data_IF_015995645854
#
_entry.id   IF_015995645854
#
_cell.length_a   1.000
_cell.length_b   1.000
_cell.length_c   1.000
_cell.angle_alpha   90.00
_cell.angle_beta   90.00
_cell.angle_gamma   90.00
#
_symmetry.space_group_name_H-M   'P 1'
#
loop_
_entity.id
_entity.type
_entity.pdbx_description
1 polymer ?
#
# COMPACT_ATOMS: atom_id res chain seq x y z
N UNK A 1 20.59 71.64 27.51
CA UNK A 1 20.40 70.66 26.62
C UNK A 1 21.03 69.73 26.39
N UNK A 2 19.54 68.84 26.75
CA UNK A 2 19.89 67.25 26.48
C UNK A 2 19.89 66.71 25.21
N UNK A 3 20.49 65.95 24.89
CA UNK A 3 20.15 64.66 23.88
C UNK A 3 20.70 63.28 24.64
N UNK A 4 19.71 62.32 25.09
CA UNK A 4 19.74 61.08 25.67
C UNK A 4 19.61 60.31 24.57
N UNK A 5 20.96 59.22 24.07
CA UNK A 5 20.09 58.19 23.47
C UNK A 5 20.13 57.01 24.58
N UNK A 6 18.87 56.17 23.24
CA UNK A 6 18.36 55.13 23.66
C UNK A 6 18.80 54.24 23.38
N UNK A 7 19.39 53.45 24.67
CA UNK A 7 20.01 51.69 24.79
C UNK A 7 18.56 51.02 24.55
N UNK A 8 19.06 50.20 23.27
CA UNK A 8 18.06 49.07 22.74
C UNK A 8 18.72 47.45 23.84
N UNK A 9 17.76 47.29 25.15
CA UNK A 9 17.91 46.49 25.65
C UNK A 9 17.00 45.12 24.90
N UNK A 10 17.92 44.15 24.28
CA UNK A 10 17.64 43.16 23.35
C UNK A 10 17.24 42.34 24.00
N UNK A 11 15.62 42.43 24.40
CA UNK A 11 14.96 41.13 25.32
C UNK A 11 14.89 40.01 24.54
N UNK A 12 15.35 38.65 24.79
CA UNK A 12 15.27 37.61 24.35
C UNK A 12 13.90 36.89 24.58
N UNK A 13 13.02 36.98 23.93
CA UNK A 13 11.87 36.32 23.90
C UNK A 13 12.14 35.19 23.62
N UNK A 14 12.23 34.54 24.41
CA UNK A 14 12.15 33.02 23.84
C UNK A 14 10.74 32.34 23.80
N UNK A 15 9.98 31.71 22.59
CA UNK A 15 8.76 31.00 22.29
C UNK A 15 8.99 30.00 23.04
N UNK A 16 8.00 29.86 23.86
CA UNK A 16 7.62 28.68 24.66
C UNK A 16 6.74 28.18 23.78
N UNK A 17 7.03 27.54 22.71
CA UNK A 17 6.25 26.31 21.95
C UNK A 17 6.18 25.05 22.67
N UNK A 18 5.09 25.08 23.40
CA UNK A 18 4.64 23.50 23.94
C UNK A 18 4.55 22.44 22.54
N UNK A 19 5.81 22.43 22.21
CA UNK A 19 5.70 21.27 21.39
C UNK A 19 5.18 19.83 22.03
N UNK A 20 3.98 19.52 21.28
CA UNK A 20 3.26 18.30 21.11
C UNK A 20 3.90 18.20 20.57
N UNK A 21 4.62 16.88 20.44
CA UNK A 21 5.64 15.81 19.20
C UNK A 21 4.64 14.96 18.26
N UNK A 22 3.85 15.27 17.41
CA UNK A 22 3.33 14.61 16.78
C UNK A 22 4.04 13.88 15.71
N UNK A 23 5.14 14.00 15.28
CA UNK A 23 6.33 13.33 14.28
C UNK A 23 6.69 11.85 14.06
N UNK A 24 6.34 10.62 14.58
CA UNK A 24 6.67 9.79 13.73
C UNK A 24 5.19 8.40 13.66
N UNK A 25 4.42 8.88 14.96
CA UNK A 25 3.35 7.73 15.16
C UNK A 25 2.19 7.81 13.70
N UNK A 26 2.28 8.43 12.87
CA UNK A 26 1.01 8.71 12.10
C UNK A 26 1.33 7.13 11.00
N UNK A 27 2.57 6.93 10.59
CA UNK A 27 2.76 6.07 9.17
C UNK A 27 3.82 4.72 10.05
N UNK A 28 2.76 3.60 9.40
CA UNK A 28 3.47 2.37 9.37
C UNK A 28 3.97 1.77 8.73
N UNK A 29 5.53 1.60 8.51
CA UNK A 29 6.55 0.97 7.31
C UNK A 29 6.66 -0.74 7.51
N UNK A 30 6.15 -0.56 6.12
CA UNK A 30 6.24 -2.42 5.72
C UNK A 30 7.21 -2.52 4.27
N UNK A 31 8.47 -3.50 4.75
CA UNK A 31 9.19 -4.00 3.43
C UNK A 31 8.74 -5.17 2.83
N UNK A 32 8.41 -4.72 1.84
CA UNK A 32 8.32 -6.10 0.33
C UNK A 32 9.05 -6.63 0.31
N UNK A 33 9.46 -7.75 0.68
CA UNK A 33 10.63 -9.13 -0.06
C UNK A 33 9.84 -9.54 -0.83
N UNK A 34 10.99 -10.43 -1.69
CA UNK A 34 10.56 -11.74 -2.83
C UNK A 34 10.35 -13.02 -1.62
N UNK A 35 9.32 -13.62 -1.42
CA UNK A 35 9.14 -15.15 -0.59
C UNK A 35 9.52 -16.20 -2.12
N UNK A 36 9.29 -16.27 -3.04
CA UNK A 36 9.17 -17.03 -4.43
C UNK A 36 9.15 -15.93 -5.63
N UNK A 37 9.23 -16.62 -6.75
CA UNK A 37 9.41 -15.85 -8.01
C UNK A 37 8.55 -14.76 -8.18
N UNK A 38 7.44 -14.70 -7.40
CA UNK A 38 6.10 -13.45 -8.04
C UNK A 38 5.65 -13.13 -6.73
N UNK A 39 5.74 -14.13 -5.98
CA UNK A 39 5.10 -13.70 -4.20
C UNK A 39 6.18 -13.09 -3.28
N UNK A 40 5.40 -12.29 -2.39
CA UNK A 40 5.48 -11.09 -1.85
C UNK A 40 5.85 -12.14 -0.68
N UNK A 41 6.73 -11.44 0.77
CA UNK A 41 6.20 -11.57 2.53
C UNK A 41 6.55 -9.72 2.61
N UNK A 42 5.22 -9.40 3.36
CA UNK A 42 5.48 -8.03 3.85
C UNK A 42 6.25 -8.31 5.19
N UNK A 43 7.44 -7.57 5.03
CA UNK A 43 7.77 -7.76 6.51
C UNK A 43 7.94 -6.22 7.70
N UNK A 44 7.48 -6.11 9.12
CA UNK A 44 7.83 -4.97 9.53
C UNK A 44 9.13 -4.25 9.87
N UNK A 45 9.41 -3.39 9.81
CA UNK A 45 11.12 -2.31 9.29
C UNK A 45 12.03 -3.00 10.32
N UNK A 46 11.48 -3.97 11.44
CA UNK A 46 12.46 -4.17 12.43
C UNK A 46 12.52 -6.16 13.16
N UNK A 47 11.91 -6.59 11.50
CA UNK A 47 11.54 -7.83 12.42
C UNK A 47 12.01 -9.11 10.94
N UNK A 48 12.11 -9.79 10.62
CA UNK A 48 12.72 -11.00 10.04
C UNK A 48 11.26 -11.81 9.60
N UNK A 49 10.08 -12.15 10.62
CA UNK A 49 9.20 -12.36 10.53
C UNK A 49 8.01 -11.84 9.49
N UNK A 50 7.46 -12.68 8.52
CA UNK A 50 6.56 -12.01 7.79
C UNK A 50 5.43 -11.84 8.77
N UNK A 51 4.50 -10.07 8.26
CA UNK A 51 3.50 -9.87 8.92
C UNK A 51 2.08 -10.54 7.64
N UNK A 52 2.68 -10.63 6.93
CA UNK A 52 1.70 -11.46 5.57
C UNK A 52 2.61 -11.82 4.67
N UNK A 53 1.86 -12.73 4.15
CA UNK A 53 2.55 -13.28 2.91
C UNK A 53 1.57 -13.07 1.40
N UNK A 54 1.92 -12.68 0.38
CA UNK A 54 1.62 -12.38 -0.53
C UNK A 54 1.84 -13.61 -1.86
N UNK A 55 0.34 -14.41 -2.00
CA UNK A 55 0.83 -14.99 -3.04
C UNK A 55 0.67 -14.25 -4.61
N UNK A 56 0.87 -14.62 -5.65
CA UNK A 56 0.20 -14.23 -7.14
C UNK A 56 0.61 -15.68 -7.90
N UNK A 57 -0.87 -15.82 -7.95
CA UNK A 57 -1.17 -16.92 -8.93
C UNK A 57 -1.75 -16.28 -9.87
N UNK A 58 -0.79 -16.17 -11.64
CA UNK A 58 -0.79 -15.74 -12.28
C UNK A 58 -1.27 -17.47 -13.35
N UNK A 59 -2.21 -17.12 -14.50
CA UNK A 59 -2.59 -17.93 -15.02
C UNK A 59 -3.59 -19.35 -14.36
N UNK A 60 -3.83 -19.70 -13.31
CA UNK A 60 -4.40 -20.28 -12.73
C UNK A 60 -6.15 -20.10 -12.84
N UNK A 61 -6.71 -21.44 -13.67
CA UNK A 61 -8.35 -21.34 -13.65
C UNK A 61 -9.44 -21.17 -12.11
N UNK A 62 -9.99 -20.33 -12.38
CA UNK A 62 -10.70 -20.37 -10.68
C UNK A 62 -10.11 -19.87 -9.45
N UNK A 63 -9.01 -19.75 -9.00
CA UNK A 63 -7.99 -18.90 -8.30
C UNK A 63 -8.17 -17.10 -8.30
N UNK A 64 -7.76 -16.67 -7.12
CA UNK A 64 -7.64 -15.24 -6.98
C UNK A 64 -6.27 -14.98 -7.72
N UNK A 65 -5.93 -14.37 -8.26
CA UNK A 65 -4.88 -13.86 -8.60
C UNK A 65 -3.62 -13.25 -7.73
N UNK A 66 -4.17 -12.87 -7.01
CA UNK A 66 -3.27 -12.27 -5.79
C UNK A 66 -4.69 -13.07 -4.26
N UNK A 67 -3.71 -13.03 -3.30
CA UNK A 67 -4.06 -13.79 -2.27
C UNK A 67 -2.99 -13.33 -1.10
N UNK A 68 -3.95 -11.98 0.02
CA UNK A 68 -3.19 -11.70 1.22
C UNK A 68 -3.91 -13.03 2.56
N UNK A 69 -2.27 -13.72 3.17
CA UNK A 69 -2.73 -14.02 4.30
C UNK A 69 -1.74 -13.65 5.43
N UNK A 70 -2.34 -14.30 6.25
CA UNK A 70 -2.09 -13.73 7.86
C UNK A 70 -0.45 -14.73 7.90
N UNK A 71 0.82 -13.66 8.14
CA UNK A 71 1.92 -14.25 8.82
C UNK A 71 2.77 -15.24 7.36
N UNK A 72 2.12 -16.42 7.27
CA UNK A 72 2.45 -17.22 6.21
C UNK A 72 1.90 -17.44 4.81
N UNK A 73 2.27 -18.16 3.70
CA UNK A 73 1.43 -18.65 2.73
C UNK A 73 0.58 -19.56 3.26
N UNK A 74 0.30 -20.34 4.22
CA UNK A 74 -0.55 -21.08 4.74
C UNK A 74 -1.50 -20.82 5.93
N UNK A 75 -1.30 -19.49 6.07
CA UNK A 75 -2.17 -18.58 7.41
C UNK A 75 -3.22 -18.03 7.00
N UNK A 76 -4.41 -17.63 7.77
CA UNK A 76 -6.10 -17.11 7.51
C UNK A 76 -5.58 -16.24 6.22
N UNK A 77 -6.81 -16.62 5.23
CA UNK A 77 -6.79 -15.38 4.12
C UNK A 77 -7.68 -14.41 4.50
N UNK A 78 -6.66 -13.13 4.39
CA UNK A 78 -7.36 -11.83 5.34
C UNK A 78 -7.69 -11.10 3.89
N UNK A 79 -7.97 -11.75 2.25
CA UNK A 79 -8.38 -10.60 1.28
C UNK A 79 -7.94 -11.17 -0.18
N UNK A 80 -8.30 -11.13 -1.57
CA UNK A 80 -8.17 -11.53 -2.42
C UNK A 80 -8.26 -9.98 -3.39
N UNK A 81 -7.57 -10.21 -4.53
CA UNK A 81 -7.67 -10.01 -6.27
C UNK A 81 -8.48 -10.76 -7.20
N UNK A 82 -8.80 -10.27 -7.74
CA UNK A 82 -9.21 -11.01 -9.36
C UNK A 82 -8.74 -10.03 -10.45
N UNK A 83 -7.90 -10.18 -11.24
CA UNK A 83 -7.42 -9.70 -11.99
C UNK A 83 -7.73 -10.10 -13.64
N UNK A 84 -9.39 -9.54 -13.91
CA UNK A 84 -9.92 -10.32 -15.04
C UNK A 84 -9.58 -9.41 -16.55
N UNK A 85 -8.83 -10.13 -17.68
CA UNK A 85 -8.84 -10.03 -18.60
C UNK A 85 -10.19 -9.16 -19.62
N UNK A 86 -11.02 -9.30 -19.49
CA UNK A 86 -11.75 -9.11 -20.02
C UNK A 86 -13.58 -8.47 -19.46
N UNK A 87 -12.75 -8.00 -18.25
CA UNK A 87 -13.84 -7.22 -17.16
C UNK A 87 -13.02 -6.52 -16.34
N UNK A 88 -13.88 -5.66 -15.22
CA UNK A 88 -13.17 -4.99 -14.24
C UNK A 88 -12.77 -5.78 -13.47
N UNK A 89 -11.45 -5.54 -12.78
CA UNK A 89 -10.69 -6.53 -11.65
C UNK A 89 -12.06 -6.14 -10.52
N UNK A 90 -11.32 -7.12 -9.47
CA UNK A 90 -12.48 -6.93 -7.85
C UNK A 90 -11.43 -6.86 -7.06
N UNK A 91 -11.62 -6.56 -6.07
CA UNK A 91 -11.28 -7.01 -4.75
C UNK A 91 -12.06 -6.79 -3.33
N UNK A 92 -11.62 -7.94 -2.30
CA UNK A 92 -12.47 -8.12 -1.39
C UNK A 92 -11.58 -8.59 -0.11
N UNK A 93 -12.11 -8.64 0.68
CA UNK A 93 -11.82 -8.71 1.88
C UNK A 93 -12.53 -9.81 2.43
N UNK A 94 -11.35 -11.05 3.22
CA UNK A 94 -11.72 -11.98 3.85
C UNK A 94 -11.72 -13.02 3.10
N UNK A 95 -12.48 -14.61 3.30
CA UNK A 95 -11.89 -15.95 3.06
C UNK A 95 -12.79 -16.36 1.79
N UNK A 96 -12.19 -16.47 0.07
CA UNK A 96 -12.76 -17.10 -0.63
C UNK A 96 -13.49 -17.76 -0.45
N UNK A 97 -12.88 -18.67 0.36
CA UNK A 97 -14.31 -20.38 0.43
C UNK A 97 -15.06 -19.91 1.59
N UNK A 98 -15.52 -18.53 1.73
CA UNK A 98 -16.87 -18.53 2.91
C UNK A 98 -17.23 -16.82 1.41
N UNK A 99 -17.96 -17.20 0.36
CA UNK A 99 -18.02 -16.30 -0.27
C UNK A 99 -19.52 -15.27 -0.21
N UNK A 100 -19.82 -15.96 0.88
CA UNK A 100 -21.51 -15.00 1.09
C UNK A 100 -20.69 -14.16 2.08
N UNK A 101 -19.70 -14.05 2.53
CA UNK A 101 -18.69 -13.39 3.81
C UNK A 101 -18.13 -12.51 3.35
N UNK A 102 -18.02 -12.08 2.02
CA UNK A 102 -17.38 -11.66 0.98
C UNK A 102 -17.84 -10.15 0.45
N UNK A 103 -17.87 -9.27 0.85
CA UNK A 103 -17.77 -7.71 -0.12
C UNK A 103 -17.23 -7.96 -1.48
N UNK A 104 -17.00 -8.24 -2.42
CA UNK A 104 -16.34 -7.68 -3.68
C UNK A 104 -16.76 -6.38 -4.10
N UNK A 105 -15.68 -5.60 -3.91
CA UNK A 105 -15.52 -4.47 -4.05
C UNK A 105 -14.78 -3.81 -5.63
N UNK A 106 -15.04 -2.93 -6.26
CA UNK A 106 -14.15 -2.40 -7.49
C UNK A 106 -12.64 -2.29 -8.00
N UNK A 107 -12.00 -3.01 -8.24
CA UNK A 107 -10.59 -2.58 -8.76
C UNK A 107 -10.44 -1.92 -9.90
N UNK A 108 -10.05 -1.12 -10.21
CA UNK A 108 -9.86 -0.40 -12.06
C UNK A 108 -8.82 -0.09 -12.12
N UNK A 109 -7.77 -0.27 -13.20
CA UNK A 109 -7.53 0.61 -13.89
C UNK A 109 -7.47 1.21 -15.08
N UNK A 110 -7.43 2.80 -14.43
CA UNK A 110 -7.76 3.96 -15.08
C UNK A 110 -6.92 3.89 -16.51
N UNK A 111 -7.11 4.30 -17.61
CA UNK A 111 -6.88 4.32 -18.78
C UNK A 111 -6.52 5.64 -19.46
N UNK A 112 -5.71 5.96 -18.42
CA UNK A 112 -4.59 7.36 -19.10
C UNK A 112 -3.22 6.95 -19.37
N UNK A 113 -3.13 7.26 -20.73
CA UNK A 113 -1.62 6.95 -21.14
C UNK A 113 -1.12 7.07 -20.98
N UNK A 114 -0.64 8.07 -19.99
CA UNK A 114 0.56 8.41 -19.30
C UNK A 114 0.72 8.54 -18.03
N UNK A 115 -0.24 8.43 -17.25
CA UNK A 115 0.09 7.32 -15.99
C UNK A 115 -0.75 6.47 -15.35
N UNK A 116 -0.28 5.74 -15.61
CA UNK A 116 -1.30 4.29 -14.35
C UNK A 116 -1.70 4.78 -13.29
N UNK A 117 -3.21 5.11 -13.22
CA UNK A 117 -3.65 5.12 -11.92
C UNK A 117 -4.43 3.95 -11.65
N UNK A 118 -4.96 3.55 -10.49
CA UNK A 118 -5.59 2.17 -9.74
C UNK A 118 -6.77 2.73 -8.79
N UNK A 119 -7.74 2.49 -9.26
CA UNK A 119 -8.76 3.35 -8.57
C UNK A 119 -9.37 2.19 -7.73
N UNK A 120 -9.82 1.90 -6.24
CA UNK A 120 -10.57 1.11 -5.41
C UNK A 120 -12.05 2.36 -4.81
N UNK A 121 -12.84 1.35 -4.42
CA UNK A 121 -13.77 1.77 -3.22
C UNK A 121 -13.51 1.02 -2.33
N UNK A 122 -13.75 1.84 -1.06
CA UNK A 122 -13.73 1.45 0.46
C UNK A 122 -14.77 2.30 1.52
N UNK A 123 -15.26 1.17 2.07
CA UNK A 123 -16.49 2.11 2.95
C UNK A 123 -15.40 2.67 4.37
N UNK A 124 -15.42 4.01 4.23
CA UNK A 124 -15.44 4.87 5.62
C UNK A 124 -15.84 4.06 6.38
N UNK A 125 -15.30 3.61 7.54
CA UNK A 125 -15.86 2.98 9.09
C UNK A 125 -16.43 4.34 9.82
N UNK A 126 -15.82 5.00 9.90
CA UNK A 126 -16.51 5.93 10.93
C UNK A 126 -18.14 6.88 9.94
N UNK A 127 -18.23 7.09 8.98
CA UNK A 127 -19.05 8.02 8.72
C UNK A 127 -20.23 6.42 7.62
N UNK A 128 -19.90 5.07 7.12
CA UNK A 128 -20.55 4.66 6.56
C UNK A 128 -20.40 4.91 5.17
N UNK A 129 -20.14 5.90 4.91
CA UNK A 129 -19.53 6.42 3.14
C UNK A 129 -18.80 5.84 2.31
N UNK A 130 -19.48 5.70 1.30
CA UNK A 130 -18.72 5.14 0.44
C UNK A 130 -17.17 5.85 -0.01
N UNK A 131 -16.03 5.39 -0.66
CA UNK A 131 -14.68 6.04 -0.99
C UNK A 131 -14.37 5.78 -2.01
N UNK A 132 -13.76 6.78 -2.65
CA UNK A 132 -12.69 6.54 -3.98
C UNK A 132 -11.39 6.70 -3.69
N UNK A 133 -10.62 5.61 -3.90
CA UNK A 133 -9.16 5.96 -3.14
C UNK A 133 -8.35 5.59 -4.63
N UNK A 134 -7.15 6.31 -4.68
CA UNK A 134 -6.58 6.32 -6.07
C UNK A 134 -5.16 6.09 -5.81
N UNK A 135 -4.46 4.64 -6.63
CA UNK A 135 -2.92 4.39 -6.28
C UNK A 135 -2.51 5.07 -7.88
N UNK A 136 -1.32 5.99 -7.45
CA UNK A 136 -0.79 7.18 -9.06
C UNK A 136 0.50 6.46 -9.15
N UNK A 137 1.05 6.20 -10.00
CA UNK A 137 2.03 6.05 -10.35
C UNK A 137 3.17 7.75 -9.95
N UNK A 138 4.31 7.79 -9.57
CA UNK A 138 4.52 9.11 -8.99
C UNK A 138 5.96 9.09 -9.85
N UNK A 139 6.60 7.82 -9.69
CA UNK A 139 7.96 7.71 -10.91
C UNK A 139 7.76 6.07 -11.30
N UNK A 140 8.47 6.30 -12.94
CA UNK A 140 8.73 5.17 -13.12
C UNK A 140 9.74 5.13 -14.32
N UNK A 141 11.03 4.31 -13.99
CA UNK A 141 12.32 4.26 -15.13
C UNK A 141 11.98 3.65 -16.27
N UNK A 142 12.19 3.46 -16.93
CA UNK A 142 12.25 2.76 -18.31
C UNK A 142 12.47 1.38 -17.91
N UNK A 143 13.40 0.30 -17.53
CA UNK A 143 13.21 -0.49 -16.82
C UNK A 143 12.72 -1.49 -15.69
N UNK A 144 12.11 -0.26 -15.09
CA UNK A 144 11.76 -0.82 -13.68
C UNK A 144 10.25 -1.60 -13.90
N UNK A 145 10.26 -2.52 -12.70
CA UNK A 145 8.93 -3.02 -12.76
C UNK A 145 8.35 -3.06 -11.75
N UNK A 146 9.07 -2.40 -10.65
CA UNK A 146 8.66 -1.86 -9.41
C UNK A 146 8.38 -0.19 -9.77
N UNK A 147 7.01 0.54 -10.16
CA UNK A 147 6.93 1.83 -9.99
C UNK A 147 6.77 2.22 -8.44
N UNK A 148 7.24 3.59 -8.46
CA UNK A 148 6.91 4.68 -6.88
C UNK A 148 5.13 4.75 -7.31
N UNK A 149 4.10 4.67 -6.33
CA UNK A 149 3.03 5.04 -6.05
C UNK A 149 2.82 5.55 -4.93
N UNK A 150 1.88 6.35 -4.68
CA UNK A 150 0.67 6.90 -3.67
C UNK A 150 -0.83 6.79 -3.86
N UNK A 151 -0.77 6.88 -2.66
CA UNK A 151 -2.44 6.59 -2.39
C UNK A 151 -3.05 7.70 -1.94
N UNK A 152 -4.52 8.08 -2.48
CA UNK A 152 -4.77 9.23 -2.15
C UNK A 152 -6.07 9.02 -1.89
N UNK A 153 -7.13 9.41 -1.07
CA UNK A 153 -8.37 10.16 -1.19
C UNK A 153 -8.98 10.81 -2.27
N UNK A 154 -10.01 10.40 -3.52
CA UNK A 154 -10.39 11.20 -3.95
C UNK A 154 -11.71 11.92 -3.64
N UNK A 155 -11.10 13.26 -4.06
CA UNK A 155 -11.92 14.75 -3.07
C UNK A 155 -12.52 15.58 -4.01
N UNK A 156 -13.67 16.20 -3.56
CA UNK A 156 -14.18 17.26 -4.77
C UNK A 156 -15.13 16.71 -5.13
N UNK A 157 -15.84 17.72 -6.05
CA UNK A 157 -16.97 17.76 -7.09
C UNK A 157 -16.94 16.44 -8.02
N UNK A 158 -17.45 15.19 -8.12
CA UNK A 158 -17.03 14.53 -8.68
C UNK A 158 -16.30 12.93 -8.29
N UNK A 159 -15.73 12.99 -6.56
CA UNK A 159 -15.18 11.83 -5.74
C UNK A 159 -15.97 10.40 -5.58
N UNK A 160 -17.32 10.78 -5.93
CA UNK A 160 -18.33 9.59 -6.08
C UNK A 160 -18.79 9.12 -7.25
N UNK A 161 -17.58 9.30 -8.16
CA UNK A 161 -17.67 8.77 -10.15
C UNK A 161 -16.79 8.04 -10.37
N UNK A 162 -16.40 7.00 -9.99
CA UNK A 162 -15.19 6.13 -10.75
C UNK A 162 -15.25 6.81 -12.15
N UNK A 163 -13.97 7.28 -12.41
CA UNK A 163 -13.66 7.60 -14.24
C UNK A 163 -13.53 9.06 -14.47
N UNK A 164 -13.44 9.82 -13.32
CA UNK A 164 -13.55 11.56 -13.02
C UNK A 164 -12.65 12.04 -12.95
N UNK A 165 -11.93 13.50 -13.37
CA UNK A 165 -10.40 13.89 -12.62
C UNK A 165 -11.41 14.61 -11.30
N UNK A 166 -11.09 13.76 -10.72
CA UNK A 166 -11.72 14.21 -9.12
C UNK A 166 -10.15 14.78 -8.41
N UNK A 167 -10.41 15.82 -7.52
CA UNK A 167 -9.21 16.20 -7.14
C UNK A 167 -8.78 14.85 -6.04
N UNK A 168 -7.46 14.86 -6.12
CA UNK A 168 -6.81 14.07 -5.01
C UNK A 168 -6.73 15.02 -3.55
N UNK A 169 -7.02 13.87 -2.63
CA UNK A 169 -6.82 14.45 -1.36
C UNK A 169 -5.68 14.11 -0.60
N UNK A 170 -5.18 14.14 0.63
CA UNK A 170 -3.83 13.85 1.47
C UNK A 170 -3.37 12.22 0.80
N UNK A 171 -2.43 12.39 1.19
CA UNK A 171 -1.56 11.02 1.06
C UNK A 171 -2.20 10.24 1.75
N UNK A 172 -2.78 8.57 2.07
CA UNK A 172 -2.79 8.05 2.70
C UNK A 172 -1.83 6.80 3.13
N UNK A 173 -1.42 6.23 1.85
CA UNK A 173 -0.21 5.33 1.46
C UNK A 173 0.68 5.97 0.50
N UNK A 174 1.99 5.25 1.03
CA UNK A 174 3.33 5.71 0.03
C UNK A 174 3.98 4.37 -0.66
N UNK A 175 3.96 4.06 -1.67
CA UNK A 175 5.05 2.53 -2.27
C UNK A 175 6.21 3.47 -2.95
N UNK A 176 7.33 2.54 -2.22
CA UNK A 176 8.82 2.46 -3.01
C UNK A 176 9.12 1.64 -3.32
N UNK A 177 8.99 1.46 -4.53
CA UNK A 177 9.54 0.47 -5.30
C UNK A 177 11.41 0.38 -5.07
N UNK A 178 11.86 -0.83 -4.97
CA UNK A 178 13.47 -1.36 -5.30
C UNK A 178 14.02 -1.33 -5.91
N UNK A 179 15.38 -1.23 -6.65
CA UNK A 179 15.42 -1.53 -8.25
C UNK A 179 16.57 -2.27 -8.00
N UNK A 180 17.07 -2.67 -7.23
CA UNK A 180 18.18 -3.52 -6.55
C UNK A 180 17.86 -5.04 -7.50
N UNK A 181 19.02 -5.15 -8.52
CA UNK A 181 18.69 -6.77 -9.66
C UNK A 181 19.01 -7.88 -8.54
N UNK A 182 19.71 -8.02 -7.70
CA UNK A 182 19.75 -8.80 -6.17
C UNK A 182 19.90 -8.14 -5.01
N UNK A 183 19.08 -7.60 -5.08
CA UNK A 183 17.93 -7.09 -3.33
C UNK A 183 17.07 -8.63 -3.43
N UNK A 184 16.59 -9.10 -2.52
CA UNK A 184 15.45 -9.75 -2.02
C UNK A 184 14.16 -8.51 -1.68
N UNK A 185 14.60 -7.33 -1.33
CA UNK A 185 13.30 -6.42 -1.24
C UNK A 185 13.28 -5.69 -2.57
N UNK A 186 11.83 -5.86 -2.86
CA UNK A 186 11.03 -5.36 -4.05
C UNK A 186 10.58 -3.75 -3.15
N UNK A 187 10.39 -3.22 -2.31
CA UNK A 187 10.29 -1.93 -2.22
C UNK A 187 9.64 -1.95 -0.33
N UNK A 188 9.26 -0.55 -0.28
CA UNK A 188 8.99 -0.50 1.10
C UNK A 188 7.30 0.56 1.09
N UNK A 189 6.29 0.09 1.65
CA UNK A 189 4.88 0.63 2.08
C UNK A 189 5.43 1.60 3.24
N UNK A 190 4.79 3.07 2.79
CA UNK A 190 4.21 3.66 4.30
C UNK A 190 2.61 3.80 4.29
N UNK A 191 2.28 3.39 4.99
CA UNK A 191 0.82 3.42 5.24
C UNK A 191 0.48 4.45 6.58
N UNK A 192 -0.46 5.26 6.37
CA UNK A 192 -1.50 5.85 7.24
C UNK A 192 -1.55 4.44 8.46
N UNK A 193 -2.05 4.81 9.59
CA UNK A 193 -2.02 3.93 10.93
C UNK A 193 -3.58 4.07 11.10
N UNK A 194 -4.36 3.89 11.31
CA UNK A 194 -5.79 3.83 11.44
C UNK A 194 -6.62 4.57 11.40
N UNK A 195 -7.34 4.76 9.46
CA UNK A 195 -7.86 5.78 9.03
C UNK A 195 -9.10 5.12 9.31
N UNK A 196 -9.77 5.96 9.92
CA UNK A 196 -11.29 6.20 10.05
C UNK A 196 -11.71 4.98 9.82
N UNK A 197 -11.12 3.61 11.46
CA UNK A 197 -11.65 2.50 11.13
C UNK A 197 -12.71 2.36 12.26
N UNK A 198 -13.82 1.94 11.82
CA UNK A 198 -14.08 1.10 12.96
C UNK A 198 -14.87 -0.49 13.43
N UNK A 199 -13.96 -1.19 12.25
CA UNK A 199 -13.58 -2.65 12.92
C UNK A 199 -12.00 -2.68 12.47
N UNK A 200 -11.38 -3.53 13.40
CA UNK A 200 -9.98 -3.87 13.81
C UNK A 200 -10.35 -5.46 13.62
N UNK A 201 -9.33 -5.91 12.79
CA UNK A 201 -9.72 -7.37 12.74
C UNK A 201 -8.63 -7.70 13.80
N UNK A 202 -8.76 -8.42 14.24
CA UNK A 202 -7.62 -9.17 15.43
C UNK A 202 -7.01 -10.41 14.39
N UNK A 203 -5.91 -9.63 13.87
CA UNK A 203 -4.92 -10.43 13.18
C UNK A 203 -4.39 -11.03 14.12
N UNK A 204 -4.61 -12.51 14.94
CA UNK A 204 -4.31 -13.20 15.79
C UNK A 204 -3.19 -13.48 14.75
N UNK A 205 -2.06 -14.43 16.12
CA UNK A 205 -0.60 -14.86 15.42
C UNK A 205 -0.14 -13.37 14.66
N UNK A 206 0.30 -12.51 14.62
CA UNK A 206 1.02 -11.38 14.77
C UNK A 206 1.85 -10.97 16.04
N UNK A 207 2.01 -12.07 16.74
CA UNK A 207 2.52 -11.40 18.12
C UNK A 207 4.10 -11.31 17.47
N UNK A 208 4.88 -9.77 17.02
CA UNK A 208 5.88 -9.62 17.75
C UNK A 208 6.71 -9.82 18.68
N UNK A 209 7.12 -10.71 19.50
CA UNK A 209 7.93 -11.10 20.53
C UNK A 209 9.38 -10.72 20.00
N UNK A 210 9.25 -8.53 20.50
CA UNK A 210 10.72 -8.37 20.42
C UNK A 210 11.63 -9.33 21.93
N UNK A 211 12.20 -10.22 21.55
CA UNK A 211 13.37 -10.84 22.03
C UNK A 211 14.39 -9.49 22.78
N UNK A 212 13.77 -8.46 23.71
CA UNK A 212 14.65 -7.82 23.99
C UNK A 212 15.41 -8.61 25.36
N UNK A 213 16.25 -9.13 25.51
CA UNK A 213 17.36 -9.43 26.39
C UNK A 213 17.72 -7.67 26.47
N UNK A 214 17.64 -7.26 27.99
CA UNK A 214 17.80 -6.67 28.88
C UNK A 214 16.43 -6.17 30.02
N UNK A 215 17.22 -6.86 30.72
CA UNK A 215 16.27 -6.39 32.16
C UNK A 215 16.48 -4.67 32.33
N UNK A 216 14.99 -4.47 32.22
CA UNK A 216 14.78 -2.99 31.90
C UNK A 216 13.35 -2.96 32.14
N UNK A 217 12.21 -2.73 33.41
CA UNK A 217 10.85 -2.72 33.31
C UNK A 217 10.35 -1.37 32.49
N UNK A 218 9.73 -1.81 31.75
CA UNK A 218 8.91 -0.66 30.64
C UNK A 218 7.19 -1.46 30.13
N UNK A 219 6.22 -1.14 30.84
CA UNK A 219 4.97 -1.75 29.94
C UNK A 219 4.99 -1.32 28.23
N UNK A 220 4.34 -1.91 27.86
CA UNK A 220 3.98 -1.74 26.77
C UNK A 220 4.20 -2.66 25.25
N UNK A 221 3.99 -3.94 25.55
CA UNK A 221 4.25 -4.90 24.25
C UNK A 221 2.66 -5.57 24.01
N UNK A 222 2.30 -4.21 23.06
CA UNK A 222 0.75 -4.44 22.89
C UNK A 222 1.25 -4.83 21.38
N UNK A 223 0.06 -6.17 21.04
CA UNK A 223 0.00 -6.54 19.42
C UNK A 223 -0.27 -5.56 18.81
N UNK A 224 0.31 -5.05 17.57
CA UNK A 224 -0.29 -4.21 16.72
C UNK A 224 -1.19 -4.63 16.11
N UNK A 225 -2.21 -4.11 16.21
CA UNK A 225 -3.46 -4.85 15.57
C UNK A 225 -3.58 -4.14 14.10
N UNK A 226 -4.03 -4.65 12.98
CA UNK A 226 -4.38 -4.13 11.64
C UNK A 226 -6.22 -4.49 11.57
N UNK A 227 -6.39 -3.44 10.91
CA UNK A 227 -7.48 -2.93 10.45
C UNK A 227 -7.59 -3.21 8.99
N UNK A 228 -9.29 -3.55 8.21
CA UNK A 228 -9.29 -3.92 7.25
C UNK A 228 -9.16 -2.73 6.22
N UNK A 229 -8.92 -1.52 6.30
CA UNK A 229 -8.23 -0.20 6.09
C UNK A 229 -6.72 -1.01 5.29
N UNK A 230 -5.85 -1.64 6.09
CA UNK A 230 -4.64 -1.41 5.81
C UNK A 230 -4.62 -2.56 5.10
N UNK A 231 -4.96 -3.83 5.46
CA UNK A 231 -5.20 -5.05 4.41
C UNK A 231 -5.88 -4.63 3.34
N UNK A 232 -6.89 -3.75 3.27
CA UNK A 232 -6.80 -3.15 1.37
C UNK A 232 -6.23 -2.46 0.98
N UNK A 233 -5.85 -1.43 1.88
CA UNK A 233 -4.37 -0.67 1.52
C UNK A 233 -3.40 -1.73 0.70
N UNK A 234 -2.82 -2.93 1.10
CA UNK A 234 -1.42 -3.43 1.27
C UNK A 234 -2.11 -4.53 -0.10
N UNK A 235 -3.19 -5.24 0.07
CA UNK A 235 -3.76 -5.62 -0.85
C UNK A 235 -3.79 -5.22 -2.64
N UNK A 236 -4.56 -3.80 -2.54
CA UNK A 236 -4.50 -3.14 -3.50
C UNK A 236 -3.71 -2.34 -4.05
N UNK A 237 -2.44 -2.33 -3.10
CA UNK A 237 -1.09 -1.55 -3.74
C UNK A 237 -0.48 -2.69 -4.54
N UNK A 238 -0.42 -4.14 -3.79
CA UNK A 238 0.32 -5.50 -4.33
C UNK A 238 -0.28 -5.39 -5.66
N UNK A 239 -1.76 -5.18 -5.95
CA UNK A 239 -2.61 -5.50 -7.26
C UNK A 239 -1.90 -4.58 -8.23
N UNK A 240 -1.66 -3.36 -7.85
CA UNK A 240 -1.33 -2.23 -8.68
C UNK A 240 -0.01 -2.57 -8.93
N UNK A 241 0.85 -3.26 -8.63
CA UNK A 241 2.38 -3.29 -8.21
C UNK A 241 2.23 -4.05 -9.73
N UNK A 242 1.26 -5.98 -9.28
CA UNK A 242 1.31 -7.22 -10.62
C UNK A 242 1.18 -6.26 -11.63
N UNK A 243 -0.42 -5.59 -11.62
CA UNK A 243 -0.55 -5.29 -12.65
C UNK A 243 0.23 -4.74 -13.46
N UNK A 244 0.92 -3.44 -12.65
CA UNK A 244 1.75 -3.13 -13.67
C UNK A 244 3.14 -3.68 -14.26
N UNK A 245 3.50 -5.20 -13.69
CA UNK A 245 4.48 -6.09 -13.89
C UNK A 245 3.92 -6.55 -14.97
N UNK A 246 2.29 -7.61 -15.26
CA UNK A 246 1.94 -7.79 -16.10
C UNK A 246 1.84 -7.38 -17.68
N UNK A 247 1.84 -5.38 -17.55
CA UNK A 247 1.65 -4.89 -18.62
C UNK A 247 3.39 -5.00 -18.91
N UNK A 248 4.48 -4.25 -18.25
CA UNK A 248 5.77 -4.48 -18.53
C UNK A 248 6.47 -6.02 -19.19
N UNK A 249 5.96 -7.13 -18.70
CA UNK A 249 6.21 -8.32 -19.43
C UNK A 249 5.34 -8.41 -20.87
N UNK A 250 4.35 -7.91 -20.96
CA UNK A 250 3.38 -8.38 -22.20
C UNK A 250 4.52 -7.20 -23.21
N UNK A 251 4.52 -6.09 -22.60
CA UNK A 251 5.56 -5.11 -23.49
C UNK A 251 6.82 -5.75 -24.47
N UNK A 252 7.53 -6.75 -23.06
CA UNK A 252 8.49 -7.32 -23.91
C UNK A 252 8.56 -8.15 -24.91
N UNK A 253 7.54 -9.00 -24.13
CA UNK A 253 7.23 -10.27 -25.31
C UNK A 253 6.88 -10.04 -26.40
N UNK A 254 6.22 -9.06 -26.99
CA UNK A 254 5.36 -8.31 -28.35
C UNK A 254 6.31 -8.28 -29.30
N UNK A 255 7.57 -7.56 -28.53
CA UNK A 255 9.17 -6.91 -29.67
C UNK A 255 9.76 -8.01 -29.59
N UNK A 256 9.30 -9.40 -29.25
CA UNK A 256 10.74 -10.84 -29.68
C UNK A 256 10.34 -11.54 -31.09
N UNK A 257 9.36 -11.04 -31.58
CA UNK A 257 8.62 -11.94 -32.88
C UNK A 257 8.97 -11.42 -34.25
N UNK A 258 9.84 -10.38 -34.59
CA UNK A 258 10.32 -9.45 -36.15
C UNK A 258 11.57 -9.74 -36.28
N UNK A 259 12.05 -11.09 -36.11
CA UNK A 259 13.09 -11.44 -36.60
C UNK A 259 12.82 -13.68 -36.93
N UNK A 260 13.05 -13.63 -38.36
CA UNK A 260 13.19 -14.62 -38.97
C UNK A 260 11.95 -14.94 -40.13
N UNK A 261 12.83 -14.25 -41.59
CA UNK A 261 11.76 -14.89 -42.75
C UNK A 261 12.81 -14.23 -43.87
N UNK A 262 13.52 -14.22 -44.10
CA UNK A 262 14.29 -13.86 -45.70
C UNK A 262 14.55 -15.19 -46.10
N UNK A 263 14.45 -15.64 -46.76
CA UNK A 263 15.16 -16.99 -48.02
C UNK A 263 14.18 -16.97 -48.79
N UNK A 264 15.12 -16.52 -50.09
CA UNK A 264 14.27 -16.57 -51.67
C UNK A 264 15.55 -16.29 -52.47
#
# INVERSE_FOLDING_TARGET
>A
MGKSDPVIETSSLSPSTSSSDPSTSTFRTIIANNSKLYNLSLLPLNSTTPLFHITNSSFTPHKPDITITSGTATGPVLGVIKLNALSSNVVALGDPAKTEQMQWERFQSMKDWTHSRYEFEFVDGETGERRIFTWRRTRQRFWDDQPDMELCENVGVGAEKSGGEAELGEVLAVYKGCQGFFSRTRGKFHLRKGWRVKSVREVSGVGVEIDGGGEGGGEGGGDEKWGDWEVMVLLTGCGAIETARRRSRARRGAGASSGGGGGG
#
